data_IF_668077947769
#
_entry.id   IF_668077947769
#
_cell.length_a   1.000
_cell.length_b   1.000
_cell.length_c   1.000
_cell.angle_alpha   90.00
_cell.angle_beta   90.00
_cell.angle_gamma   90.00
#
_symmetry.space_group_name_H-M   'P 1'
#
loop_
_entity.id
_entity.type
_entity.pdbx_description
1 polymer ?
#
# COMPACT_ATOMS: atom_id res chain seq x y z
N UNK A 1 -21.57 -0.73 10.74
CA UNK A 1 -21.57 -1.16 9.34
C UNK A 1 -21.14 -0.94 8.31
N UNK A 2 -20.30 -2.01 8.03
CA UNK A 2 -18.82 -1.32 6.58
C UNK A 2 -19.88 -1.57 5.21
N UNK A 3 -20.34 -0.48 4.58
CA UNK A 3 -21.18 -1.41 3.36
C UNK A 3 -20.45 -1.90 2.42
N UNK A 4 -20.79 -3.02 2.00
CA UNK A 4 -20.03 -3.92 0.86
C UNK A 4 -20.12 -3.51 -0.31
N UNK A 5 -19.30 -2.34 -0.73
CA UNK A 5 -19.91 -1.52 -1.75
C UNK A 5 -18.46 -1.21 -2.54
N UNK A 6 -17.27 -1.83 -1.85
CA UNK A 6 -16.27 -1.72 -2.57
C UNK A 6 -15.49 -2.92 -3.63
N UNK A 7 -15.01 -2.33 -4.92
CA UNK A 7 -15.05 -3.76 -5.88
C UNK A 7 -14.24 -4.67 -5.37
N UNK A 8 -13.76 -4.58 -3.95
CA UNK A 8 -13.21 -5.56 -3.26
C UNK A 8 -14.23 -6.69 -2.57
N UNK A 9 -14.81 -7.88 -3.24
CA UNK A 9 -15.25 -8.51 -2.78
C UNK A 9 -14.15 -9.48 -1.47
N UNK A 10 -14.02 -9.37 -0.49
CA UNK A 10 -13.61 -10.24 0.67
C UNK A 10 -12.89 -11.52 0.74
N UNK A 11 -12.34 -11.94 -0.73
CA UNK A 11 -11.60 -13.14 -0.52
C UNK A 11 -10.02 -12.80 -0.81
N UNK A 12 -9.65 -11.20 -1.63
CA UNK A 12 -8.14 -11.07 -1.59
C UNK A 12 -7.38 -10.60 -0.57
N UNK A 13 -6.57 -11.85 -0.39
CA UNK A 13 -5.44 -11.17 0.40
C UNK A 13 -5.14 -10.11 0.35
N UNK A 14 -4.75 -8.96 0.58
CA UNK A 14 -3.70 -7.87 -0.01
C UNK A 14 -2.62 -7.81 1.36
N UNK A 15 -1.32 -7.55 0.51
CA UNK A 15 -0.18 -7.70 1.02
C UNK A 15 0.53 -6.40 0.73
N UNK A 16 1.18 -5.93 2.17
CA UNK A 16 1.09 -4.26 1.70
C UNK A 16 2.62 -4.24 2.47
N UNK A 17 3.64 -3.77 1.96
CA UNK A 17 4.96 -3.85 2.24
C UNK A 17 5.18 -2.15 2.82
N UNK A 18 5.67 -2.21 4.07
CA UNK A 18 6.34 -0.97 4.43
C UNK A 18 7.73 -0.61 5.15
N UNK A 19 7.81 0.56 4.57
CA UNK A 19 9.18 1.31 5.00
C UNK A 19 9.41 0.74 6.37
N UNK A 20 11.16 0.90 6.81
CA UNK A 20 11.53 0.58 8.07
C UNK A 20 11.70 1.69 8.74
N UNK A 21 11.19 2.91 7.95
CA UNK A 21 10.82 4.47 9.03
C UNK A 21 10.04 4.50 10.18
N UNK A 22 9.82 5.19 11.24
CA UNK A 22 9.06 5.04 12.21
C UNK A 22 7.34 5.64 11.60
N UNK A 23 7.22 6.21 10.04
CA UNK A 23 5.87 6.87 10.19
C UNK A 23 5.32 5.23 9.18
N UNK A 24 6.75 4.34 8.37
CA UNK A 24 5.59 3.01 8.25
C UNK A 24 5.14 3.47 6.65
N UNK A 25 5.41 3.92 6.04
CA UNK A 25 5.05 4.42 4.63
C UNK A 25 4.60 3.12 3.62
N UNK A 26 3.70 3.38 3.23
CA UNK A 26 3.43 2.04 1.80
C UNK A 26 4.18 2.36 1.02
N UNK A 27 4.95 1.33 0.26
CA UNK A 27 5.90 1.20 -0.61
C UNK A 27 5.25 0.71 -1.65
N UNK A 28 4.56 -0.83 -1.52
CA UNK A 28 4.02 -1.49 -2.25
C UNK A 28 2.95 -2.13 -1.85
N UNK A 29 2.11 -2.10 -2.43
CA UNK A 29 1.09 -2.97 -2.90
C UNK A 29 0.65 -4.00 -3.03
N UNK A 30 0.32 -5.41 -3.13
CA UNK A 30 -0.18 -6.27 -3.66
C UNK A 30 -1.23 -7.02 -3.56
N UNK A 31 -1.86 -7.17 -4.42
CA UNK A 31 -3.80 -7.86 -3.86
C UNK A 31 -3.98 -8.75 -5.10
N UNK A 32 -4.62 -10.12 -4.53
CA UNK A 32 -5.18 -10.79 -5.45
C UNK A 32 -6.99 -10.54 -5.86
N UNK A 33 -7.44 -10.51 -7.46
CA UNK A 33 -8.75 -10.36 -7.85
C UNK A 33 -9.20 -11.24 -8.57
N UNK A 34 -10.24 -11.58 -8.94
CA UNK A 34 -11.20 -12.35 -9.65
C UNK A 34 -9.95 -12.88 -10.61
N UNK A 35 -9.79 -11.79 -11.17
CA UNK A 35 -8.82 -12.37 -12.45
C UNK A 35 -7.68 -11.53 -12.39
N UNK A 36 -6.31 -12.69 -11.72
CA UNK A 36 -4.88 -11.57 -12.21
C UNK A 36 -4.25 -11.03 -10.54
N UNK A 37 -3.81 -10.53 -10.60
CA UNK A 37 -3.46 -9.68 -9.64
C UNK A 37 -3.17 -8.26 -9.78
N UNK A 38 -3.51 -7.34 -8.94
CA UNK A 38 -2.74 -5.55 -8.98
C UNK A 38 -1.73 -5.78 -8.00
N UNK A 39 -0.79 -4.62 -8.54
CA UNK A 39 0.77 -4.36 -8.11
C UNK A 39 0.28 -2.94 -8.35
N UNK A 40 1.02 -2.08 -7.22
CA UNK A 40 1.11 -0.80 -6.85
C UNK A 40 2.29 -0.68 -6.83
N UNK A 41 3.05 0.41 -7.25
CA UNK A 41 4.48 0.70 -6.13
C UNK A 41 4.30 2.30 -5.71
N UNK A 42 5.41 3.18 -4.84
CA UNK A 42 5.27 4.42 -4.40
C UNK A 42 6.10 5.12 -5.34
N UNK A 43 5.80 5.65 -6.35
CA UNK A 43 6.46 6.61 -7.39
C UNK A 43 7.41 8.13 -6.60
N UNK A 44 6.45 8.57 -5.96
CA UNK A 44 6.71 9.51 -5.63
C UNK A 44 5.90 10.02 -4.42
N UNK A 45 6.56 10.70 -3.33
CA UNK A 45 5.66 11.43 -2.40
C UNK A 45 5.81 12.95 -2.03
N UNK A 46 4.95 13.71 -1.38
CA UNK A 46 5.05 14.92 -0.91
C UNK A 46 4.31 15.33 0.45
N UNK A 47 4.45 16.44 0.59
CA UNK A 47 3.77 16.88 1.71
C UNK A 47 3.98 15.91 3.29
N UNK A 48 5.52 15.75 3.67
CA UNK A 48 5.85 14.82 4.96
C UNK A 48 5.56 15.59 6.17
N UNK A 49 5.20 14.91 7.23
CA UNK A 49 5.27 16.11 8.36
C UNK A 49 6.86 15.45 8.85
N UNK A 50 7.50 16.20 8.32
CA UNK A 50 9.14 16.11 8.64
C UNK A 50 9.60 15.39 7.97
N UNK A 51 11.46 15.20 7.95
CA UNK A 51 12.13 14.56 7.36
C UNK A 51 12.26 13.35 6.52
N UNK A 52 12.51 13.12 5.89
CA UNK A 52 12.73 11.28 5.15
C UNK A 52 13.75 10.89 6.05
N UNK A 53 13.77 9.80 6.56
CA UNK A 53 14.75 9.22 7.33
C UNK A 53 14.85 7.87 6.98
N UNK A 54 14.23 6.95 5.60
CA UNK A 54 14.11 6.17 4.84
C UNK A 54 15.47 5.87 3.94
N UNK A 55 16.57 4.81 4.21
CA UNK A 55 17.34 4.74 3.03
C UNK A 55 16.81 4.71 1.54
N UNK A 56 17.48 5.40 0.81
CA UNK A 56 17.47 5.49 -0.57
C UNK A 56 18.49 4.59 -1.15
N UNK A 57 18.10 4.17 -1.42
CA UNK A 57 18.97 2.44 -2.38
C UNK A 57 19.57 3.30 -4.08
#
# INVERSE_FOLDING_TARGET
>A
MVKEGGLFKSEGRILIWLSDDERKIPVKVNTKVIIGSIDAELKEYSGLNGPLKSKIE
#
